data_IF_894380553377
#
_entry.id   IF_894380553377
#
_cell.length_a   1.000
_cell.length_b   1.000
_cell.length_c   1.000
_cell.angle_alpha   90.00
_cell.angle_beta   90.00
_cell.angle_gamma   90.00
#
_symmetry.space_group_name_H-M   'P 1'
#
loop_
_entity.id
_entity.type
_entity.pdbx_description
1 polymer ?
#
# COMPACT_ATOMS: atom_id res chain seq x y z
N UNK A 1 -3.57 -18.06 18.51
CA UNK A 1 -3.58 -16.98 17.59
C UNK A 1 -3.72 -15.56 18.47
N UNK A 2 -3.18 -14.58 18.39
CA UNK A 2 -2.83 -13.31 19.67
C UNK A 2 -4.66 -12.73 19.93
N UNK A 3 -4.96 -11.92 20.64
CA UNK A 3 -6.71 -11.76 20.72
C UNK A 3 -6.98 -10.48 19.81
N UNK A 4 -7.73 -10.39 19.35
CA UNK A 4 -8.14 -9.34 18.41
C UNK A 4 -7.12 -9.65 16.83
N UNK A 5 -6.65 -10.93 16.61
CA UNK A 5 -6.18 -10.88 15.55
C UNK A 5 -7.51 -12.11 14.31
N UNK A 6 -7.38 -11.52 13.35
CA UNK A 6 -8.12 -12.57 12.39
C UNK A 6 -7.80 -12.50 11.13
N UNK A 7 -7.07 -13.21 10.39
CA UNK A 7 -6.59 -13.91 8.79
C UNK A 7 -7.90 -12.94 8.05
N UNK A 8 -9.74 -13.34 8.02
CA UNK A 8 -10.28 -12.14 6.87
C UNK A 8 -10.08 -11.02 6.87
N UNK A 9 -9.76 -10.70 8.28
CA UNK A 9 -9.56 -8.99 8.30
C UNK A 9 -8.26 -8.37 8.03
N UNK A 10 -7.97 -9.31 7.80
CA UNK A 10 -5.83 -9.17 7.51
C UNK A 10 -6.04 -9.05 6.15
N UNK A 11 -6.67 -10.26 5.56
CA UNK A 11 -6.73 -10.10 3.92
C UNK A 11 -7.62 -9.28 3.35
N UNK A 12 -8.89 -8.92 3.79
CA UNK A 12 -9.39 -7.80 3.44
C UNK A 12 -8.79 -6.92 3.80
N UNK A 13 -7.98 -6.50 4.19
CA UNK A 13 -7.10 -5.32 4.57
C UNK A 13 -6.11 -5.03 3.46
N UNK A 14 -5.33 -5.78 3.80
CA UNK A 14 -3.74 -6.11 2.79
C UNK A 14 -5.03 -5.83 1.04
N UNK A 15 -5.84 -6.93 0.90
CA UNK A 15 -6.73 -6.34 -0.65
C UNK A 15 -6.59 -4.87 -0.38
N UNK A 16 -7.70 -4.06 -0.05
CA UNK A 16 -7.52 -2.95 0.22
C UNK A 16 -6.59 -1.92 0.31
N UNK A 17 -5.50 -2.01 0.54
CA UNK A 17 -4.33 -1.03 0.72
C UNK A 17 -3.68 -1.51 -0.80
N UNK A 18 -3.74 -2.77 -1.30
CA UNK A 18 -3.03 -2.87 -2.36
C UNK A 18 -3.52 -2.21 -3.72
N UNK A 19 -5.06 -2.46 -3.65
CA UNK A 19 -6.09 -1.52 -4.56
C UNK A 19 -5.94 0.05 -4.66
N UNK A 20 -6.14 0.24 -3.77
CA UNK A 20 -5.62 1.79 -3.18
C UNK A 20 -3.99 2.28 -3.75
N UNK A 21 -2.84 1.51 -3.14
CA UNK A 21 -1.91 1.98 -3.88
C UNK A 21 -1.40 1.65 -5.24
N UNK A 22 -2.42 0.65 -5.81
CA UNK A 22 -2.06 0.96 -7.43
C UNK A 22 -2.94 1.92 -8.13
N UNK A 23 -3.60 1.97 -7.80
CA UNK A 23 -4.85 3.08 -7.86
C UNK A 23 -4.25 4.78 -7.82
N UNK A 24 -3.81 5.03 -6.73
CA UNK A 24 -3.03 6.22 -6.78
C UNK A 24 -1.75 6.03 -7.26
N UNK A 25 -0.74 5.47 -7.50
CA UNK A 25 0.18 5.22 -8.44
C UNK A 25 -0.07 5.52 -9.30
N UNK A 26 -1.39 5.07 -10.45
CA UNK A 26 -1.69 5.10 -11.75
C UNK A 26 -2.18 6.80 -11.96
N UNK A 27 -2.90 6.97 -10.88
CA UNK A 27 -3.62 8.35 -10.88
C UNK A 27 -2.59 9.49 -10.51
N UNK A 28 -0.95 8.97 -10.12
CA UNK A 28 -0.06 10.34 -9.40
C UNK A 28 -0.49 10.87 -8.44
N UNK A 29 -1.85 10.52 -7.34
CA UNK A 29 -1.98 10.87 -6.09
C UNK A 29 -1.61 10.37 -4.56
N UNK A 30 -0.34 11.23 -4.82
CA UNK A 30 0.21 10.76 -3.10
C UNK A 30 -0.58 10.63 -2.15
N UNK A 31 -1.76 11.47 -2.21
CA UNK A 31 -2.35 11.49 -0.93
C UNK A 31 -3.35 10.13 -0.88
N UNK A 32 -3.61 9.34 -1.82
CA UNK A 32 -4.73 8.50 -2.07
C UNK A 32 -3.14 7.18 -1.90
N UNK A 33 -2.23 7.09 -1.23
CA UNK A 33 -1.34 6.10 -0.91
C UNK A 33 -0.75 6.13 0.47
N UNK A 34 -0.41 8.03 1.10
CA UNK A 34 -0.21 8.27 2.34
C UNK A 34 -0.84 7.68 4.06
N UNK A 35 -1.96 7.41 3.49
CA UNK A 35 -2.51 6.96 4.88
C UNK A 35 -1.98 5.19 4.97
N UNK A 36 -1.79 4.96 4.18
CA UNK A 36 -1.94 3.27 4.08
C UNK A 36 -0.56 2.65 4.31
N UNK A 37 0.81 3.84 4.01
CA UNK A 37 2.28 3.13 3.96
C UNK A 37 2.59 3.88 4.83
N UNK A 38 3.62 3.07 5.69
CA UNK A 38 4.74 3.57 6.47
C UNK A 38 5.56 4.97 6.12
N UNK A 39 6.21 5.53 6.99
CA UNK A 39 7.19 6.72 6.17
C UNK A 39 8.23 6.26 5.38
N UNK A 40 8.74 4.97 5.12
CA UNK A 40 10.00 3.95 4.33
C UNK A 40 9.29 3.81 2.83
N UNK A 41 8.20 3.09 2.69
CA UNK A 41 7.73 2.94 1.93
C UNK A 41 6.96 4.39 0.92
N UNK A 42 6.07 5.17 2.05
CA UNK A 42 5.99 6.32 0.81
C UNK A 42 6.78 7.25 0.30
N UNK A 43 8.08 7.13 1.14
CA UNK A 43 9.19 8.44 0.72
C UNK A 43 9.67 7.50 -0.54
N UNK A 44 9.87 5.97 -0.71
CA UNK A 44 10.17 5.53 -2.04
C UNK A 44 9.24 5.77 -3.49
N UNK A 45 7.93 5.68 -2.63
CA UNK A 45 6.58 6.08 -3.86
C UNK A 45 6.49 7.11 -4.25
N UNK A 46 6.73 8.15 -3.14
CA UNK A 46 7.05 9.68 -3.37
C UNK A 46 7.91 10.16 -4.43
N UNK A 47 9.08 9.60 -4.44
CA UNK A 47 10.06 9.85 -5.18
C UNK A 47 9.76 9.46 -6.53
N UNK A 48 9.25 7.77 -7.06
CA UNK A 48 9.37 7.99 -8.18
C UNK A 48 8.14 8.56 -8.92
N UNK A 49 7.00 8.91 -8.17
CA UNK A 49 5.92 9.67 -8.50
C UNK A 49 6.38 11.66 -9.19
N UNK A 50 6.87 11.72 -8.25
CA UNK A 50 8.01 13.20 -8.89
C UNK A 50 8.78 12.88 -9.93
N UNK A 51 9.30 11.99 -10.10
CA UNK A 51 10.34 11.50 -10.68
C UNK A 51 9.47 11.40 -12.33
N UNK A 52 8.24 10.48 -12.11
CA UNK A 52 7.53 11.17 -13.58
C UNK A 52 6.66 11.71 -13.72
N UNK A 53 6.16 12.81 -13.06
CA UNK A 53 6.08 14.30 -13.12
C UNK A 53 6.51 14.81 -13.46
N UNK A 54 8.22 15.29 -13.28
CA UNK A 54 9.15 15.68 -13.89
C UNK A 54 9.76 15.09 -15.26
N UNK A 55 9.38 14.18 -15.62
CA UNK A 55 9.75 13.67 -16.44
C UNK A 55 8.60 13.73 -17.75
N UNK A 56 7.47 14.42 -17.00
CA UNK A 56 6.20 14.42 -17.83
C UNK A 56 5.67 12.97 -18.39
N UNK A 57 5.82 12.04 -17.69
CA UNK A 57 5.42 10.72 -18.03
C UNK A 57 4.56 10.98 -16.62
N UNK A 58 3.64 9.56 -16.99
CA UNK A 58 2.73 8.55 -16.05
C UNK A 58 3.07 7.39 -16.47
N UNK A 59 2.82 6.44 -15.68
CA UNK A 59 2.82 4.90 -15.20
C UNK A 59 1.33 4.37 -15.23
N UNK A 60 1.05 3.87 -16.02
CA UNK A 60 -0.64 3.43 -15.84
C UNK A 60 -0.84 1.81 -15.85
N UNK A 61 -1.22 1.62 -14.42
CA UNK A 61 -1.52 0.61 -14.57
C UNK A 61 -2.98 0.36 -14.17
N UNK A 62 -3.96 -0.61 -15.64
CA UNK A 62 -5.18 -0.85 -15.90
C UNK A 62 -5.72 -2.34 -15.30
N UNK A 63 -6.30 -2.64 -15.43
CA UNK A 63 -7.06 -4.08 -14.86
C UNK A 63 -6.13 -4.57 -14.31
N UNK A 64 -5.89 -3.89 -12.81
CA UNK A 64 -5.75 -4.94 -11.56
C UNK A 64 -6.45 -5.72 -10.71
N UNK A 65 -5.57 -7.14 -11.24
CA UNK A 65 -5.93 -8.18 -10.25
C UNK A 65 -5.04 -9.03 -8.92
N UNK A 66 -5.21 -8.84 -7.89
CA UNK A 66 -5.21 -9.58 -7.30
C UNK A 66 -5.57 -10.69 -6.91
N UNK A 67 -5.03 -11.61 -7.21
CA UNK A 67 -6.10 -13.09 -7.01
C UNK A 67 -5.22 -13.87 -6.07
N UNK A 68 -4.22 -13.70 -5.81
CA UNK A 68 -4.10 -14.28 -4.37
C UNK A 68 -3.03 -13.60 -3.25
N UNK A 69 -3.70 -13.76 -1.94
CA UNK A 69 -3.01 -13.02 -1.00
C UNK A 69 -2.13 -14.61 -0.10
N UNK A 70 -0.59 -15.15 0.05
CA UNK A 70 -0.68 -16.10 0.97
C UNK A 70 0.35 -15.29 1.98
N UNK A 71 0.29 -15.80 3.01
CA UNK A 71 0.97 -14.96 4.46
C UNK A 71 1.85 -16.23 4.50
N UNK A 72 3.20 -15.68 4.68
CA UNK A 72 4.40 -16.42 4.42
C UNK A 72 5.35 -16.55 5.66
N UNK A 73 4.92 -14.94 6.32
CA UNK A 73 6.00 -15.13 7.76
C UNK A 73 5.09 -14.04 8.34
N UNK A 74 5.28 -14.35 10.03
CA UNK A 74 4.55 -14.04 10.77
C UNK A 74 6.15 -14.00 12.36
N UNK A 75 6.17 -12.40 12.31
CA UNK A 75 7.09 -12.38 12.98
C UNK A 75 6.61 -12.13 14.29
N UNK A 76 7.35 -12.64 15.69
CA UNK A 76 7.47 -11.86 16.97
C UNK A 76 7.93 -10.68 17.60
N UNK A 77 7.11 -9.46 17.67
CA UNK A 77 7.67 -8.45 17.76
C UNK A 77 6.96 -8.35 19.06
N UNK A 78 7.69 -7.48 20.04
CA UNK A 78 7.17 -7.15 21.38
C UNK A 78 5.94 -6.35 21.50
N UNK A 79 5.77 -5.29 20.58
CA UNK A 79 5.05 -3.99 20.09
C UNK A 79 3.95 -4.42 18.85
N UNK A 80 4.66 -5.01 18.19
CA UNK A 80 3.56 -4.93 17.00
C UNK A 80 3.50 -6.50 16.42
N UNK A 81 2.52 -6.50 15.57
CA UNK A 81 1.97 -7.62 14.70
C UNK A 81 2.38 -7.29 13.45
N UNK A 82 3.50 -8.83 12.95
CA UNK A 82 4.11 -8.24 11.45
C UNK A 82 4.01 -8.91 10.81
N UNK A 83 3.46 -9.40 9.65
CA UNK A 83 2.94 -9.84 9.04
C UNK A 83 3.70 -9.51 7.29
N UNK A 84 4.46 -10.79 7.11
CA UNK A 84 4.88 -10.85 5.45
C UNK A 84 3.63 -11.75 4.49
N UNK A 85 3.03 -11.10 3.77
CA UNK A 85 2.60 -11.90 2.43
C UNK A 85 2.98 -11.98 1.19
N UNK A 86 3.02 -12.80 0.36
CA UNK A 86 3.44 -13.05 -1.19
C UNK A 86 1.78 -13.03 -1.70
N UNK A 87 2.22 -11.25 -2.57
CA UNK A 87 0.70 -11.05 -3.21
C UNK A 87 0.78 -11.68 -4.82
N UNK A 88 0.30 -12.08 -5.15
CA UNK A 88 0.20 -12.37 -6.63
C UNK A 88 -1.18 -12.17 -7.04
N UNK A 89 -0.48 -10.87 -8.58
CA UNK A 89 -1.37 -10.00 -9.04
C UNK A 89 -1.20 -9.91 -10.45
N UNK A 90 -1.71 -9.69 -11.63
CA UNK A 90 -2.08 -9.02 -12.86
C UNK A 90 -2.26 -8.12 -13.09
N UNK A 91 -1.81 -7.08 -13.82
CA UNK A 91 -1.94 -5.98 -14.37
C UNK A 91 -1.59 -5.45 -15.93
N UNK A 92 -2.62 -4.53 -16.31
CA UNK A 92 -1.35 -3.90 -17.79
C UNK A 92 -0.65 -2.70 -16.88
N UNK A 93 0.28 -2.61 -17.49
CA UNK A 93 1.83 -2.01 -16.91
C UNK A 93 2.13 -1.42 -17.82
N UNK A 94 2.30 -0.15 -18.20
CA UNK A 94 2.34 0.79 -19.12
C UNK A 94 2.59 1.68 -19.04
N UNK A 95 3.68 2.86 -19.48
CA UNK A 95 4.27 4.08 -19.15
C UNK A 95 3.43 5.31 -20.73
N UNK A 96 2.89 6.13 -20.38
CA UNK A 96 2.84 7.24 -21.68
C UNK A 96 3.52 8.04 -21.18
N UNK A 97 3.75 9.37 -22.25
CA UNK A 97 4.30 10.32 -22.11
C UNK A 97 3.09 11.35 -22.20
N UNK A 98 3.60 13.10 -22.11
CA UNK A 98 2.56 13.86 -22.12
C UNK A 98 1.28 13.93 -23.19
N UNK A 99 2.00 13.49 -24.47
CA UNK A 99 0.65 13.19 -25.45
C UNK A 99 -0.01 12.16 -25.18
N UNK A 100 0.43 11.21 -24.28
CA UNK A 100 -0.61 10.37 -23.91
C UNK A 100 0.17 8.83 -24.78
N UNK A 101 1.23 8.94 -25.29
CA UNK A 101 1.75 8.01 -26.25
C UNK A 101 2.77 7.09 -25.56
N UNK A 102 2.34 5.62 -25.78
CA UNK A 102 3.07 4.75 -25.74
C UNK A 102 4.28 4.47 -25.44
N UNK A 103 5.77 4.61 -24.23
CA UNK A 103 6.72 4.71 -24.31
C UNK A 103 7.59 3.71 -23.61
N UNK A 104 6.76 2.63 -22.83
CA UNK A 104 7.40 1.37 -22.32
C UNK A 104 6.34 0.21 -21.89
N UNK A 105 6.44 -0.52 -21.39
CA UNK A 105 5.43 -1.82 -21.32
C UNK A 105 4.47 -2.02 -22.00
N UNK A 106 3.22 -2.86 -21.75
CA UNK A 106 2.28 -2.84 -22.54
C UNK A 106 0.39 -2.84 -21.88
N UNK A 107 0.03 -2.14 -23.04
CA UNK A 107 -1.31 -1.90 -22.61
C UNK A 107 -1.79 -2.71 -23.11
N UNK A 108 -1.61 -4.16 -23.87
CA UNK A 108 -2.50 -4.86 -24.34
C UNK A 108 -2.40 -6.25 -23.68
N UNK A 109 -1.19 -6.79 -23.03
CA UNK A 109 -0.38 -7.68 -22.61
C UNK A 109 -0.13 -8.08 -21.17
N UNK A 110 -0.74 -8.47 -20.21
CA UNK A 110 -1.20 -7.92 -19.04
C UNK A 110 0.22 -8.58 -18.43
N UNK A 111 0.97 -7.97 -16.84
CA UNK A 111 2.14 -8.33 -16.41
C UNK A 111 1.62 -9.34 -15.48
N UNK A 112 2.28 -10.67 -15.23
CA UNK A 112 1.86 -11.71 -13.88
C UNK A 112 2.58 -11.34 -13.22
N UNK A 113 2.82 -11.08 -11.90
CA UNK A 113 3.60 -10.78 -10.88
C UNK A 113 3.28 -10.96 -9.34
N UNK A 114 4.76 -11.58 -8.46
CA UNK A 114 4.25 -12.06 -7.32
C UNK A 114 5.77 -11.20 -6.39
N UNK A 115 5.00 -10.69 -5.75
CA UNK A 115 5.43 -9.57 -4.46
C UNK A 115 5.50 -9.84 -2.92
N UNK A 116 6.31 -9.53 -2.33
CA UNK A 116 5.95 -9.97 -0.92
C UNK A 116 5.74 -8.58 -0.14
N UNK A 117 5.08 -8.35 0.56
CA UNK A 117 4.46 -7.11 1.21
C UNK A 117 4.32 -7.53 2.68
N UNK A 118 5.48 -6.72 3.30
CA UNK A 118 4.96 -6.76 4.95
C UNK A 118 3.89 -5.67 5.51
N UNK A 119 3.44 -6.10 6.42
CA UNK A 119 2.60 -5.42 7.27
C UNK A 119 2.95 -5.14 8.62
N UNK A 120 2.35 -4.28 9.10
CA UNK A 120 2.75 -3.63 10.82
C UNK A 120 1.47 -3.56 11.48
N UNK A 121 1.03 -3.90 12.60
CA UNK A 121 0.08 -3.56 12.96
C UNK A 121 0.46 -3.35 14.72
N UNK A 122 -0.12 -2.31 15.36
CA UNK A 122 0.31 -2.28 16.81
C UNK A 122 -0.31 -3.69 17.74
N UNK A 123 -0.16 -3.89 18.70
CA UNK A 123 -0.51 -5.27 19.25
C UNK A 123 -1.51 -4.66 20.04
N UNK A 124 -2.65 -5.19 19.81
CA UNK A 124 -3.97 -5.08 20.66
C UNK A 124 -4.60 -3.95 19.77
N UNK A 125 -4.16 -3.34 18.97
CA UNK A 125 -5.19 -2.49 18.20
C UNK A 125 -6.56 -2.98 17.32
N UNK A 126 -7.71 -2.48 17.70
CA UNK A 126 -8.84 -3.06 17.22
C UNK A 126 -9.26 -3.30 15.85
N UNK A 127 -8.19 -2.76 15.05
CA UNK A 127 -8.44 -2.21 13.66
C UNK A 127 -9.05 -0.89 12.96
N UNK A 128 -9.29 -0.17 12.09
CA UNK A 128 -10.13 1.03 11.57
C UNK A 128 -11.62 0.30 11.18
N UNK A 129 -12.46 1.03 11.74
CA UNK A 129 -13.89 0.98 11.55
C UNK A 129 -14.07 1.52 10.15
N UNK A 130 -13.51 2.89 9.60
CA UNK A 130 -13.66 3.09 8.02
C UNK A 130 -12.34 3.55 7.29
N UNK A 131 -12.82 3.06 6.54
CA UNK A 131 -11.45 4.00 5.35
C UNK A 131 -11.38 4.84 4.84
N UNK A 132 -12.36 5.69 5.05
CA UNK A 132 -12.74 7.00 4.52
C UNK A 132 -12.33 8.39 5.85
N UNK A 133 -12.76 7.88 7.07
CA UNK A 133 -12.47 8.32 8.11
C UNK A 133 -10.86 8.00 9.09
N UNK A 134 -10.60 9.64 9.65
CA UNK A 134 -9.65 8.97 10.76
C UNK A 134 -10.02 8.17 12.03
N UNK A 135 -9.34 7.13 12.24
CA UNK A 135 -9.57 5.66 12.99
C UNK A 135 -9.32 6.55 14.54
N UNK A 136 -8.38 7.94 14.80
CA UNK A 136 -8.42 8.58 15.53
C UNK A 136 -9.97 9.35 16.24
N UNK A 137 -10.13 10.55 15.26
CA UNK A 137 -11.07 11.56 15.82
C UNK A 137 -12.06 11.45 14.74
N UNK A 138 -12.66 10.67 13.59
CA UNK A 138 -14.14 10.18 13.10
C UNK A 138 -14.18 11.32 12.20
N UNK A 139 -13.56 12.58 11.83
CA UNK A 139 -13.00 13.59 10.56
C UNK A 139 -12.68 12.60 9.28
N UNK A 140 -13.20 13.48 8.27
CA UNK A 140 -12.91 12.41 6.97
C UNK A 140 -11.10 12.40 6.84
N UNK A 141 -10.42 11.27 6.01
CA UNK A 141 -9.63 11.04 6.21
C UNK A 141 -8.49 11.80 5.23
N UNK A 142 -7.60 13.09 5.89
CA UNK A 142 -7.00 13.72 5.14
C UNK A 142 -5.62 13.47 6.33
N UNK A 143 -4.61 12.96 5.02
CA UNK A 143 -3.63 13.04 6.06
C UNK A 143 -2.23 13.89 5.36
N UNK A 144 -1.44 14.74 6.17
CA UNK A 144 -0.28 15.00 5.77
C UNK A 144 0.74 14.32 5.01
N UNK A 145 1.90 14.68 4.05
CA UNK A 145 2.61 13.84 3.48
C UNK A 145 3.51 13.44 4.68
N UNK A 146 3.38 13.84 6.22
CA UNK A 146 3.93 13.46 7.27
C UNK A 146 3.18 12.51 8.34
N UNK A 147 1.99 11.87 7.71
CA UNK A 147 1.26 10.42 7.56
C UNK A 147 0.32 11.04 8.96
N UNK A 148 0.34 12.52 9.23
CA UNK A 148 -0.91 12.85 10.39
C UNK A 148 -2.09 13.36 9.69
N UNK A 149 -3.12 13.08 10.91
CA UNK A 149 -4.63 13.86 10.28
C UNK A 149 -4.29 14.99 10.39
N UNK A 150 -4.81 15.54 9.52
CA UNK A 150 -5.14 17.50 9.31
C UNK A 150 -5.82 17.62 10.51
N UNK A 151 -6.96 16.95 10.70
CA UNK A 151 -8.05 17.66 11.66
C UNK A 151 -7.24 17.51 13.14
N UNK A 152 -6.88 16.36 13.28
CA UNK A 152 -6.50 15.66 15.36
C UNK A 152 -5.33 16.18 15.68
N UNK A 153 -3.97 15.64 14.27
CA UNK A 153 -2.34 15.62 14.60
C UNK A 153 -2.09 14.15 15.26
N UNK A 154 -3.06 13.26 14.87
CA UNK A 154 -2.87 11.81 15.05
C UNK A 154 -1.89 11.29 13.71
N UNK A 155 -0.61 10.51 14.13
CA UNK A 155 -0.05 9.57 13.10
C UNK A 155 -0.76 8.53 12.74
N UNK A 156 -1.18 8.38 11.66
CA UNK A 156 -2.71 7.25 11.59
C UNK A 156 -1.08 6.30 10.44
N UNK A 157 -0.18 6.62 10.39
CA UNK A 157 0.63 5.68 9.41
C UNK A 157 1.51 5.27 10.14
N UNK A 158 1.62 4.49 11.13
CA UNK A 158 2.41 3.52 12.13
C UNK A 158 2.28 2.57 12.20
N UNK A 159 1.07 2.19 11.83
CA UNK A 159 0.39 0.71 12.75
C UNK A 159 -0.51 1.31 13.91
N UNK A 160 -0.09 1.81 14.45
CA UNK A 160 -0.95 1.96 15.49
C UNK A 160 -2.40 1.80 15.52
N UNK A 161 -3.42 2.00 14.60
CA UNK A 161 -4.67 1.84 14.53
C UNK A 161 -4.86 0.44 14.00
N UNK A 162 -4.18 0.04 12.75
CA UNK A 162 -4.77 -0.98 11.85
C UNK A 162 -3.62 -1.13 11.16
N UNK A 163 -3.57 -1.95 10.38
CA UNK A 163 -2.20 -2.83 9.25
C UNK A 163 -2.05 -1.44 8.77
N UNK A 164 -0.86 -1.23 8.25
CA UNK A 164 0.05 -0.50 7.02
C UNK A 164 0.91 -1.07 6.80
N UNK A 165 1.37 -0.75 5.21
CA UNK A 165 2.29 -1.35 4.45
C UNK A 165 3.83 -0.63 4.98
N UNK A 166 4.47 -1.85 5.82
CA UNK A 166 5.64 -0.80 5.94
C UNK A 166 7.11 -1.51 4.96
N UNK A 167 6.87 -2.47 3.95
CA UNK A 167 8.05 -3.04 2.62
C UNK A 167 7.36 -3.90 1.49
N UNK A 168 7.85 -3.61 0.42
CA UNK A 168 7.59 -4.55 -0.27
C UNK A 168 9.07 -4.39 -1.11
N UNK A 169 9.30 -6.32 -1.19
CA UNK A 169 10.33 -6.99 -1.95
C UNK A 169 9.77 -7.84 -2.71
N UNK A 170 10.61 -7.35 -3.79
CA UNK A 170 10.54 -8.99 -5.11
C UNK A 170 11.29 -10.15 -4.46
N UNK A 171 11.03 -11.03 -5.72
CA UNK A 171 10.91 -12.66 -5.02
C UNK A 171 12.60 -13.07 -4.90
N UNK A 172 13.53 -11.82 -5.86
CA UNK A 172 15.13 -11.99 -5.61
C UNK A 172 15.36 -11.33 -4.45
N UNK A 173 14.57 -10.68 -3.86
CA UNK A 173 15.01 -10.00 -2.29
C UNK A 173 14.85 -10.60 -1.39
N UNK A 174 13.41 -10.88 -1.13
CA UNK A 174 12.51 -11.97 -0.09
C UNK A 174 13.71 -13.36 0.58
N UNK A 175 14.48 -13.00 1.16
CA UNK A 175 14.86 -14.42 2.04
C UNK A 175 14.38 -14.81 3.44
N UNK A 176 13.05 -14.75 3.21
CA UNK A 176 11.79 -15.43 4.08
C UNK A 176 12.65 -14.58 5.98
#
# INVERSE_FOLDING_TARGET
>A
AKPGFSWDTFDARARFIFGELQAGWSAQQWERLRPWETESVFQQHRFWLEEFKRQRMKNVLDRVQLSKVTVCKVDDDPHFDVVTARMAASMLDYKVNAEGKLVGGSNRAPRVFTEYWTFVRRQGAVGAASTTQCPSCGAPLHISQAGICESCGSKVTSGQFDWVLSRIEQDEEYVG
#
